data_IF_184843966477
#
_entry.id   IF_184843966477
#
_cell.length_a   1.000
_cell.length_b   1.000
_cell.length_c   1.000
_cell.angle_alpha   90.00
_cell.angle_beta   90.00
_cell.angle_gamma   90.00
#
_symmetry.space_group_name_H-M   'P 1'
#
loop_
_entity.id
_entity.type
_entity.pdbx_description
1 polymer ?
#
# COMPACT_ATOMS: atom_id res chain seq x y z
N UNK A 1 -10.43 15.54 15.23
CA UNK A 1 -11.57 14.55 14.81
C UNK A 1 -10.68 13.22 15.13
N UNK A 2 -11.22 11.66 14.90
CA UNK A 2 -10.26 11.23 14.81
C UNK A 2 -9.73 9.76 13.68
N UNK A 3 -8.97 9.27 13.60
CA UNK A 3 -8.44 8.40 12.81
C UNK A 3 -8.78 6.71 13.06
N UNK A 4 -9.19 5.97 12.04
CA UNK A 4 -8.73 4.45 11.76
C UNK A 4 -7.77 4.25 10.97
N UNK A 5 -6.73 3.86 10.98
CA UNK A 5 -5.97 3.09 9.89
C UNK A 5 -5.63 1.96 9.84
N UNK A 6 -5.91 1.05 8.91
CA UNK A 6 -6.21 -0.25 8.85
C UNK A 6 -4.93 -0.62 7.91
N UNK A 7 -3.83 -1.06 8.37
CA UNK A 7 -2.82 -2.35 7.86
C UNK A 7 -3.56 -3.39 7.66
N UNK A 8 -2.44 -3.94 7.03
CA UNK A 8 -3.21 -5.58 6.21
C UNK A 8 -2.51 -6.44 6.88
N UNK A 9 -1.77 -6.66 8.07
CA UNK A 9 -1.98 -7.53 9.54
C UNK A 9 -2.87 -8.33 9.58
N UNK A 10 -2.33 -9.59 10.06
CA UNK A 10 -3.62 -10.81 10.10
C UNK A 10 -4.27 -10.51 11.73
N UNK A 11 -3.69 -9.74 12.59
CA UNK A 11 -4.47 -9.28 13.54
C UNK A 11 -5.71 -8.28 13.61
N UNK A 12 -5.91 -7.35 12.33
CA UNK A 12 -6.97 -6.77 11.75
C UNK A 12 -8.31 -7.66 11.35
N UNK A 13 -8.04 -8.87 11.13
CA UNK A 13 -9.12 -9.91 10.96
C UNK A 13 -10.17 -10.50 11.99
N UNK A 14 -10.34 -9.27 13.26
CA UNK A 14 -10.97 -9.52 14.45
C UNK A 14 -11.92 -8.48 14.68
N UNK A 15 -11.65 -7.29 13.34
CA UNK A 15 -11.89 -5.78 13.29
C UNK A 15 -13.14 -6.14 12.60
N UNK A 16 -14.31 -4.84 12.28
CA UNK A 16 -15.40 -4.83 11.45
C UNK A 16 -14.99 -3.76 10.51
N UNK A 17 -14.34 -4.10 9.20
CA UNK A 17 -13.80 -2.38 8.54
C UNK A 17 -14.61 -2.16 7.81
N UNK A 18 -15.75 -2.92 7.64
CA UNK A 18 -16.82 -2.63 6.62
C UNK A 18 -17.77 -1.66 7.36
N UNK A 19 -17.90 -1.15 8.72
CA UNK A 19 -18.84 -0.41 9.42
C UNK A 19 -17.99 1.01 8.93
N UNK A 20 -19.12 2.03 8.75
CA UNK A 20 -18.56 3.65 9.24
C UNK A 20 -19.06 3.41 10.73
N UNK A 21 -17.50 4.33 11.17
CA UNK A 21 -17.88 4.80 12.79
C UNK A 21 -18.06 6.57 13.20
N UNK A 22 -18.94 6.92 13.37
CA UNK A 22 -19.24 8.19 13.43
C UNK A 22 -18.11 8.65 14.01
N UNK A 23 -17.73 10.02 13.67
CA UNK A 23 -16.50 10.89 14.00
C UNK A 23 -15.34 10.48 13.48
N UNK A 24 -14.71 9.48 13.26
CA UNK A 24 -13.85 8.89 12.25
C UNK A 24 -13.68 8.89 11.17
N UNK A 25 -12.55 9.51 10.50
CA UNK A 25 -12.16 9.48 9.05
C UNK A 25 -11.23 8.07 8.86
N UNK A 26 -11.51 7.16 7.85
CA UNK A 26 -10.76 5.44 7.41
C UNK A 26 -9.87 5.62 6.59
N UNK A 27 -8.51 5.31 7.20
CA UNK A 27 -7.18 5.05 5.83
C UNK A 27 -7.27 3.70 5.65
N UNK A 28 -7.29 3.07 4.46
CA UNK A 28 -6.45 1.94 4.24
C UNK A 28 -5.14 2.35 3.05
N UNK A 29 -4.47 0.63 2.93
CA UNK A 29 -3.61 0.57 2.26
C UNK A 29 -3.74 -0.64 0.84
N UNK A 30 -3.30 -0.92 -0.38
CA UNK A 30 -3.55 -1.58 -0.87
C UNK A 30 -4.46 -2.46 -1.35
N UNK A 31 -4.61 -3.44 -1.41
CA UNK A 31 -5.82 -4.44 -0.99
C UNK A 31 -6.47 -4.43 -0.49
N UNK A 32 -6.73 -3.41 0.69
CA UNK A 32 -8.07 -2.88 1.64
C UNK A 32 -8.83 -2.66 1.13
N UNK A 33 -9.44 -2.18 -0.45
CA UNK A 33 -10.00 -1.88 -1.28
C UNK A 33 -11.13 -3.38 -1.10
N UNK A 34 -10.46 -4.13 -1.23
CA UNK A 34 -11.20 -5.63 -1.45
C UNK A 34 -12.13 -5.55 -0.60
N UNK A 35 -11.92 -5.63 0.69
CA UNK A 35 -12.75 -6.17 1.91
C UNK A 35 -13.32 -4.72 2.98
N UNK A 36 -12.52 -3.81 3.06
CA UNK A 36 -12.67 -2.37 3.89
C UNK A 36 -13.62 -1.46 3.23
N UNK A 37 -14.15 -0.65 3.93
CA UNK A 37 -15.02 0.25 3.76
C UNK A 37 -13.90 1.64 4.25
N UNK A 38 -13.57 2.36 3.27
CA UNK A 38 -12.36 3.53 4.06
C UNK A 38 -12.72 4.70 3.08
N UNK A 39 -12.67 5.94 3.49
CA UNK A 39 -12.95 6.80 2.91
C UNK A 39 -11.38 7.60 1.95
N UNK A 40 -10.15 6.97 2.86
CA UNK A 40 -9.06 7.01 2.00
C UNK A 40 -8.28 5.58 1.12
N UNK A 41 -8.02 5.89 0.37
CA UNK A 41 -7.16 4.36 0.55
C UNK A 41 -5.31 4.91 -0.51
N UNK A 42 -4.59 4.45 0.14
CA UNK A 42 -3.05 4.37 -0.26
C UNK A 42 -2.58 3.63 -0.58
N UNK A 43 -2.35 3.59 -2.23
CA UNK A 43 -1.81 2.21 -2.55
C UNK A 43 -0.11 2.78 -3.23
N UNK A 44 1.01 1.58 -2.93
CA UNK A 44 2.60 1.74 -3.10
C UNK A 44 2.79 1.39 -4.24
N UNK A 45 2.68 -0.40 -4.29
CA UNK A 45 3.00 -1.36 -5.60
C UNK A 45 2.34 -1.10 -7.20
N UNK A 46 3.65 -0.81 -7.56
CA UNK A 46 2.58 -0.70 -9.21
C UNK A 46 1.21 -1.73 -9.73
N UNK A 47 1.43 -3.28 -8.97
CA UNK A 47 0.52 -3.92 -10.01
C UNK A 47 -1.19 -3.80 -8.95
N UNK A 48 -0.84 -3.72 -7.68
CA UNK A 48 -2.13 -3.01 -6.95
C UNK A 48 -2.58 -1.87 -7.24
N UNK A 49 -1.57 -0.55 -7.46
CA UNK A 49 -2.25 0.33 -8.13
C UNK A 49 -3.44 0.29 -9.38
N UNK A 50 -2.68 -0.46 -10.40
CA UNK A 50 -3.18 -0.77 -11.25
C UNK A 50 -4.58 -1.94 -11.50
N UNK A 51 -4.28 -2.65 -10.45
CA UNK A 51 -5.71 -3.45 -10.16
C UNK A 51 -6.76 -2.32 -9.58
N UNK A 52 -6.79 -1.86 -8.26
CA UNK A 52 -7.73 -0.78 -7.86
C UNK A 52 -8.06 0.24 -9.09
N UNK A 53 -7.11 0.98 -10.06
CA UNK A 53 -7.46 1.66 -11.06
C UNK A 53 -8.88 0.75 -12.01
N UNK A 54 -8.26 -0.50 -12.57
CA UNK A 54 -9.31 -1.43 -13.39
C UNK A 54 -10.39 -2.11 -12.61
N UNK A 55 -10.59 -1.75 -11.74
CA UNK A 55 -11.82 -1.82 -10.92
C UNK A 55 -12.99 -0.96 -10.69
N UNK A 56 -12.46 0.14 -10.89
CA UNK A 56 -13.15 1.65 -10.94
C UNK A 56 -13.27 1.93 -9.69
N UNK A 57 -12.84 1.61 -8.71
CA UNK A 57 -12.79 2.26 -7.33
C UNK A 57 -12.11 3.91 -7.48
N UNK A 58 -11.03 3.84 -8.13
CA UNK A 58 -10.47 4.91 -8.06
C UNK A 58 -11.35 6.33 -8.96
N UNK A 59 -11.91 5.97 -9.46
CA UNK A 59 -13.17 6.49 -9.97
C UNK A 59 -14.35 7.55 -9.37
N UNK A 60 -14.04 6.95 -8.08
CA UNK A 60 -15.41 7.68 -6.83
C UNK A 60 -15.03 7.27 -5.86
N UNK A 61 -13.64 6.84 -5.44
CA UNK A 61 -13.43 6.70 -3.99
C UNK A 61 -11.75 7.49 -4.21
N UNK A 62 -11.43 8.43 -2.90
CA UNK A 62 -10.35 9.32 -2.79
C UNK A 62 -9.06 8.24 -2.73
N UNK A 63 -8.16 8.45 -3.29
CA UNK A 63 -7.01 7.38 -3.80
C UNK A 63 -5.66 7.77 -3.23
N UNK A 64 -4.62 7.61 -2.61
CA UNK A 64 -3.21 8.42 -3.07
C UNK A 64 -2.16 7.01 -3.69
N UNK A 65 -1.80 7.68 -4.96
CA UNK A 65 -0.72 6.76 -5.16
C UNK A 65 0.51 6.96 -5.35
N UNK A 66 1.41 6.13 -5.04
CA UNK A 66 3.02 6.49 -5.25
C UNK A 66 3.61 6.37 -6.29
N UNK A 67 4.06 6.83 -7.09
CA UNK A 67 4.87 7.34 -8.36
C UNK A 67 3.69 7.61 -9.31
N UNK A 68 2.86 8.13 -9.13
CA UNK A 68 1.68 8.31 -9.74
C UNK A 68 1.56 9.77 -11.00
N UNK A 69 2.90 10.05 -11.11
CA UNK A 69 2.88 11.35 -12.55
C UNK A 69 1.99 11.01 -13.12
N UNK A 70 1.18 11.98 -14.19
CA UNK A 70 0.22 12.19 -14.94
C UNK A 70 1.57 12.51 -16.35
N UNK A 71 1.28 11.71 -17.20
CA UNK A 71 2.18 11.86 -18.09
C UNK A 71 1.10 12.20 -19.84
N UNK A 72 1.17 13.75 -20.07
CA UNK A 72 0.05 13.98 -21.35
C UNK A 72 0.08 13.63 -22.41
N UNK A 73 -0.52 12.59 -23.38
CA UNK A 73 -0.26 13.01 -24.53
C UNK A 73 1.52 12.20 -24.76
N UNK A 74 1.62 11.42 -24.39
CA UNK A 74 2.75 10.51 -24.08
C UNK A 74 2.47 9.07 -24.95
N UNK A 75 3.39 8.52 -25.88
CA UNK A 75 3.39 7.40 -26.00
C UNK A 75 4.33 6.58 -25.83
N UNK A 76 4.13 5.50 -24.55
CA UNK A 76 4.57 4.62 -24.13
C UNK A 76 5.45 3.57 -25.12
N UNK A 77 5.17 3.06 -26.35
CA UNK A 77 5.67 2.05 -27.44
C UNK A 77 7.19 2.06 -27.03
N UNK A 78 7.68 2.89 -26.89
CA UNK A 78 8.98 3.15 -27.02
C UNK A 78 9.90 2.51 -25.61
N UNK A 79 9.31 2.58 -24.51
CA UNK A 79 9.63 1.97 -23.16
C UNK A 79 8.93 0.58 -22.80
N UNK A 80 8.39 0.24 -24.20
CA UNK A 80 7.85 -1.51 -24.29
C UNK A 80 9.13 -2.02 -24.92
N UNK A 81 9.51 -1.51 -25.77
CA UNK A 81 11.07 -2.06 -26.83
C UNK A 81 12.24 -2.46 -25.73
N UNK A 82 12.13 -1.78 -24.43
CA UNK A 82 13.53 -2.12 -23.59
C UNK A 82 12.68 -3.64 -22.37
N UNK A 83 11.50 -3.79 -22.60
CA UNK A 83 10.92 -5.09 -21.53
C UNK A 83 10.04 -6.41 -22.78
N UNK A 84 10.59 -6.88 -22.07
CA UNK A 84 9.88 -8.49 -22.43
C UNK A 84 8.53 -8.70 -22.14
N UNK A 85 7.84 -8.95 -23.44
CA UNK A 85 6.28 -8.45 -23.85
C UNK A 85 5.39 -9.46 -22.34
N UNK A 86 5.79 -10.21 -21.76
CA UNK A 86 5.38 -10.98 -20.65
C UNK A 86 5.57 -9.81 -19.04
N UNK A 87 6.59 -8.67 -19.45
CA UNK A 87 6.60 -7.72 -17.95
C UNK A 87 5.93 -6.65 -18.59
N UNK A 88 4.92 -6.52 -19.35
CA UNK A 88 4.57 -4.91 -19.97
C UNK A 88 2.96 -5.31 -19.41
N UNK A 89 2.54 -4.82 -18.52
CA UNK A 89 1.46 -4.09 -18.13
C UNK A 89 0.22 -3.12 -17.95
N UNK A 90 -0.34 -3.50 -19.61
CA UNK A 90 -0.71 -1.96 -20.07
C UNK A 90 -2.37 -2.55 -19.66
N UNK A 91 -3.14 -1.15 -19.29
CA UNK A 91 -4.74 -1.42 -19.19
C UNK A 91 -4.86 -0.87 -20.59
N UNK A 92 -6.07 -0.93 -20.91
CA UNK A 92 -6.94 -0.48 -22.08
C UNK A 92 -6.68 0.87 -22.42
N UNK A 93 -5.91 0.92 -24.14
CA UNK A 93 -5.80 2.39 -24.15
C UNK A 93 -7.42 3.07 -24.52
N UNK A 94 -8.12 2.40 -25.08
CA UNK A 94 -9.61 2.66 -25.68
C UNK A 94 -10.70 2.41 -24.51
N UNK A 95 -11.57 2.86 -24.09
CA UNK A 95 -12.61 3.29 -23.12
C UNK A 95 -13.72 2.09 -23.89
N UNK A 96 -14.07 1.55 -22.78
CA UNK A 96 -14.93 0.37 -23.24
C UNK A 96 -16.25 1.20 -23.22
N UNK A 97 -16.84 0.66 -24.77
CA UNK A 97 -17.86 0.96 -25.24
C UNK A 97 -17.98 2.41 -26.19
N UNK A 98 -16.65 2.66 -26.64
CA UNK A 98 -16.59 3.61 -27.42
C UNK A 98 -16.65 3.30 -28.71
N UNK A 99 -17.19 4.02 -29.75
CA UNK A 99 -17.09 4.04 -30.97
C UNK A 99 -15.35 4.49 -31.74
N UNK A 100 -15.21 4.02 -32.96
CA UNK A 100 -13.75 3.82 -33.15
C UNK A 100 -13.28 5.39 -33.31
N UNK A 101 -12.00 5.50 -32.77
CA UNK A 101 -11.05 6.70 -33.22
C UNK A 101 -11.14 7.64 -32.17
N UNK A 102 -12.36 8.32 -31.78
CA UNK A 102 -12.48 9.31 -31.10
C UNK A 102 -12.20 9.75 -29.67
N UNK A 103 -12.15 8.31 -28.90
CA UNK A 103 -12.22 8.09 -27.47
C UNK A 103 -11.03 7.22 -26.37
N UNK A 104 -10.10 7.03 -27.70
CA UNK A 104 -8.75 7.07 -27.00
C UNK A 104 -8.32 7.69 -25.61
N UNK A 105 -8.07 7.02 -24.73
CA UNK A 105 -7.24 7.66 -23.16
C UNK A 105 -6.20 8.46 -23.87
N UNK A 106 -5.95 9.71 -23.61
CA UNK A 106 -4.41 10.35 -24.15
C UNK A 106 -3.35 10.31 -23.15
N UNK A 107 -4.13 10.23 -21.79
CA UNK A 107 -2.65 10.23 -21.00
C UNK A 107 -2.84 8.71 -19.89
N UNK A 108 -1.70 9.01 -19.48
CA UNK A 108 -1.11 7.59 -19.12
C UNK A 108 -0.45 8.37 -17.71
N UNK A 109 -0.35 6.63 -16.72
CA UNK A 109 0.85 7.16 -15.99
C UNK A 109 2.01 5.93 -16.32
N UNK A 110 3.28 5.54 -16.67
CA UNK A 110 4.32 5.30 -16.96
C UNK A 110 5.12 4.89 -15.58
N UNK A 111 5.29 3.56 -14.98
CA UNK A 111 6.07 3.18 -13.31
C UNK A 111 6.09 1.78 -13.77
N UNK A 112 7.42 1.06 -13.01
CA UNK A 112 8.00 0.39 -13.03
C UNK A 112 9.54 -0.27 -12.63
N UNK A 113 9.54 -1.63 -12.36
CA UNK A 113 11.11 -1.77 -12.18
C UNK A 113 11.52 -2.81 -13.45
N UNK A 114 12.95 -2.06 -13.83
CA UNK A 114 13.70 -3.07 -14.60
C UNK A 114 13.95 -4.17 -14.34
N UNK A 115 14.07 -5.68 -14.85
CA UNK A 115 14.69 -6.93 -14.54
C UNK A 115 16.23 -7.06 -13.89
N UNK A 116 16.79 -5.88 -14.56
CA UNK A 116 18.18 -5.88 -14.04
C UNK A 116 18.15 -5.27 -13.13
N UNK A 117 17.58 -4.44 -12.19
CA UNK A 117 17.61 -3.69 -11.23
C UNK A 117 16.97 -4.48 -10.23
N UNK A 118 15.91 -5.91 -10.34
CA UNK A 118 15.29 -7.06 -9.95
C UNK A 118 16.36 -7.95 -9.50
N UNK A 119 17.41 -8.18 -10.43
CA UNK A 119 18.43 -9.16 -10.43
C UNK A 119 19.82 -8.89 -9.47
N UNK A 120 20.21 -7.50 -9.53
CA UNK A 120 21.05 -6.73 -8.87
C UNK A 120 20.57 -6.61 -7.32
N UNK A 121 19.60 -6.53 -7.10
CA UNK A 121 19.01 -6.24 -5.97
C UNK A 121 18.99 -7.69 -5.09
N UNK A 122 18.61 -9.07 -5.77
CA UNK A 122 18.73 -10.32 -5.87
C UNK A 122 20.32 -10.97 -5.21
N UNK A 123 20.78 -9.98 -6.31
CA UNK A 123 22.18 -10.62 -6.03
C UNK A 123 22.55 -10.02 -4.80
N UNK A 124 22.48 -8.88 -4.59
CA UNK A 124 23.03 -8.08 -3.49
C UNK A 124 22.95 -8.59 -2.75
N UNK A 125 21.76 -9.07 -1.94
CA UNK A 125 21.00 -10.07 -1.09
C UNK A 125 21.45 -11.42 -0.46
N UNK A 126 21.38 -11.90 -1.35
CA UNK A 126 22.27 -13.44 -1.36
C UNK A 126 23.61 -13.20 -1.21
N UNK A 127 24.19 -12.07 -1.27
CA UNK A 127 25.96 -12.04 -1.37
C UNK A 127 26.08 -11.65 -0.01
N UNK A 128 25.24 -10.59 0.22
CA UNK A 128 25.39 -10.05 1.92
C UNK A 128 24.81 -11.27 3.09
N UNK A 129 23.56 -11.92 2.66
CA UNK A 129 23.36 -12.81 3.80
C UNK A 129 22.72 -14.46 3.01
N UNK A 130 24.11 -15.01 2.62
CA UNK A 130 23.84 -16.21 2.08
C UNK A 130 23.10 -17.29 2.67
N UNK A 131 22.92 -16.74 3.74
CA UNK A 131 21.76 -18.31 4.89
C UNK A 131 20.28 -18.14 3.81
N UNK A 132 19.79 -16.92 3.61
CA UNK A 132 18.49 -16.82 3.87
C UNK A 132 17.97 -17.92 2.41
N UNK A 133 16.69 -17.98 2.13
CA UNK A 133 16.14 -18.98 1.40
C UNK A 133 16.24 -18.25 -0.13
N UNK A 134 16.90 -18.06 -0.95
CA UNK A 134 17.18 -17.90 -2.31
C UNK A 134 16.10 -17.68 -3.31
N UNK A 135 15.26 -18.87 -3.40
CA UNK A 135 13.90 -18.94 -3.86
C UNK A 135 13.05 -17.50 -3.33
N UNK A 136 12.44 -17.69 -2.25
CA UNK A 136 11.79 -16.63 -1.23
C UNK A 136 12.70 -15.20 -1.60
N UNK A 137 13.55 -14.73 -1.64
CA UNK A 137 14.52 -13.72 -1.41
C UNK A 137 13.96 -13.66 -3.41
N UNK A 138 14.21 -14.63 -4.21
CA UNK A 138 14.07 -14.39 -5.51
C UNK A 138 12.55 -13.83 -6.15
N UNK A 139 11.86 -14.63 -5.22
CA UNK A 139 10.32 -14.34 -5.56
C UNK A 139 10.08 -12.47 -4.81
N UNK A 140 10.62 -12.25 -4.29
CA UNK A 140 10.58 -10.95 -2.95
C UNK A 140 11.32 -9.84 -3.59
N UNK A 141 12.07 -9.82 -4.61
CA UNK A 141 13.04 -8.76 -5.73
C UNK A 141 12.19 -8.66 -6.91
N UNK A 142 11.81 -9.32 -7.68
CA UNK A 142 11.03 -9.94 -8.66
C UNK A 142 9.87 -9.35 -8.97
N UNK A 143 8.88 -9.48 -7.31
CA UNK A 143 7.39 -9.06 -7.36
C UNK A 143 7.50 -7.30 -7.83
N UNK A 144 6.64 -7.28 -8.66
CA UNK A 144 6.03 -5.99 -9.69
C UNK A 144 7.43 -5.54 -10.13
N UNK A 145 7.97 -6.47 -11.08
CA UNK A 145 9.30 -6.26 -11.74
C UNK A 145 8.50 -5.86 -12.95
N UNK A 146 8.45 -5.51 -13.89
CA UNK A 146 7.85 -4.29 -15.19
C UNK A 146 7.47 -3.12 -15.49
N UNK A 147 7.21 -3.34 -16.51
CA UNK A 147 6.96 -2.07 -17.22
C UNK A 147 4.73 -2.03 -17.21
N UNK A 148 4.86 -0.70 -16.00
CA UNK A 148 2.89 -0.75 -15.98
C UNK A 148 2.53 0.49 -16.68
N UNK A 149 1.69 0.74 -17.52
CA UNK A 149 1.07 1.71 -18.03
C UNK A 149 -0.09 1.86 -17.86
N UNK A 150 -0.70 2.85 -17.45
CA UNK A 150 -2.03 2.98 -16.69
C UNK A 150 -2.54 3.83 -17.86
N UNK A 151 -3.33 3.74 -18.47
CA UNK A 151 -3.94 4.63 -19.09
C UNK A 151 -5.19 5.37 -18.22
N UNK A 152 -5.48 6.54 -18.20
CA UNK A 152 -6.17 7.59 -17.15
C UNK A 152 -7.39 7.63 -17.91
N UNK A 153 -8.56 8.11 -17.26
CA UNK A 153 -9.69 8.12 -17.38
C UNK A 153 -9.66 9.91 -17.32
N UNK A 154 -10.68 10.64 -17.89
CA UNK A 154 -10.39 12.41 -17.98
C UNK A 154 -10.97 12.74 -16.20
N UNK A 155 -11.61 11.92 -15.68
CA UNK A 155 -11.70 11.95 -14.07
C UNK A 155 -11.51 10.60 -12.98
N UNK A 156 -10.99 10.82 -12.82
CA UNK A 156 -10.56 10.31 -11.32
C UNK A 156 -10.11 10.71 -9.92
N UNK A 157 -10.09 10.08 -8.92
CA UNK A 157 -9.75 10.55 -7.42
C UNK A 157 -8.83 10.31 -6.75
N UNK A 158 -7.59 9.91 -7.86
CA UNK A 158 -6.07 9.51 -7.62
C UNK A 158 -5.44 11.42 -7.66
N UNK A 159 -4.92 10.76 -6.16
CA UNK A 159 -3.75 11.94 -5.37
C UNK A 159 -2.69 11.47 -5.68
N UNK A 160 -1.70 12.19 -6.58
CA UNK A 160 0.15 11.56 -6.75
C UNK A 160 0.60 11.83 -5.17
N UNK A 161 1.47 11.10 -4.12
CA UNK A 161 1.91 10.98 -3.11
C UNK A 161 3.26 12.12 -3.42
N UNK A 162 3.19 13.06 -3.15
CA UNK A 162 4.67 13.64 -3.40
C UNK A 162 5.75 13.44 -2.11
N UNK A 163 4.92 13.10 -1.19
CA UNK A 163 5.64 12.69 0.23
C UNK A 163 4.65 11.97 0.75
N UNK A 164 5.30 10.69 1.81
CA UNK A 164 6.70 10.15 1.69
C UNK A 164 6.66 9.46 0.60
N UNK A 165 8.10 9.34 0.00
CA UNK A 165 8.07 8.61 -1.09
C UNK A 165 9.12 7.51 -0.64
N UNK A 166 8.99 5.73 -1.31
CA UNK A 166 9.86 4.79 -0.97
C UNK A 166 9.61 4.30 0.32
N UNK A 167 7.90 4.41 0.99
CA UNK A 167 7.74 3.85 2.02
C UNK A 167 6.91 2.87 2.04
N UNK A 168 6.56 2.06 3.00
CA UNK A 168 5.38 0.86 3.14
C UNK A 168 4.06 1.43 3.00
N UNK A 169 3.60 1.04 2.45
CA UNK A 169 1.75 1.52 2.21
C UNK A 169 1.33 1.89 3.52
N UNK A 170 1.28 0.90 4.64
CA UNK A 170 0.53 1.39 5.73
C UNK A 170 1.41 2.27 6.49
N UNK A 171 2.91 2.73 6.23
CA UNK A 171 3.13 3.94 6.55
C UNK A 171 3.16 5.07 6.29
N UNK A 172 2.78 5.11 4.77
CA UNK A 172 2.41 5.88 4.11
C UNK A 172 1.32 6.46 4.77
N UNK A 173 0.12 5.85 4.55
CA UNK A 173 -0.93 5.67 5.36
C UNK A 173 -1.31 6.37 6.69
N UNK A 174 -0.26 6.28 7.77
CA UNK A 174 -0.28 7.02 8.27
C UNK A 174 0.43 8.01 8.08
N UNK A 175 0.91 8.75 8.10
CA UNK A 175 1.53 9.81 7.70
C UNK A 175 0.59 11.37 7.43
N UNK A 176 -0.10 10.35 5.89
CA UNK A 176 -0.76 11.18 5.31
C UNK A 176 -2.07 11.28 6.06
N UNK A 177 -2.79 10.76 6.76
CA UNK A 177 -3.87 10.77 7.97
C UNK A 177 -3.55 11.40 8.90
N UNK A 178 -2.32 11.53 9.27
CA UNK A 178 -1.57 12.80 10.37
C UNK A 178 -1.81 14.54 9.90
N UNK A 179 -1.53 14.31 8.47
CA UNK A 179 -1.43 15.44 7.91
C UNK A 179 -2.95 16.60 8.03
N UNK A 180 -4.31 15.67 8.24
CA UNK A 180 -5.49 16.22 8.60
C UNK A 180 -5.41 16.92 10.16
N UNK A 181 -4.13 16.87 10.72
CA UNK A 181 -4.12 17.47 12.27
C UNK A 181 -4.90 16.77 12.89
N UNK A 182 -5.92 15.40 13.14
CA UNK A 182 -6.35 14.71 14.33
C UNK A 182 -5.48 14.43 15.40
N UNK A 183 -6.46 14.74 16.62
CA UNK A 183 -5.69 14.30 18.15
C UNK A 183 -5.31 12.91 18.12
N UNK A 184 -6.17 12.37 17.59
CA UNK A 184 -6.14 10.68 17.93
C UNK A 184 -6.35 9.41 16.86
N UNK A 185 -5.00 8.84 16.40
CA UNK A 185 -4.99 8.17 15.86
C UNK A 185 -4.57 6.54 16.12
N UNK A 186 -5.77 5.38 16.07
CA UNK A 186 -5.68 4.33 15.99
C UNK A 186 -5.28 2.93 14.56
N UNK A 187 -4.63 2.54 14.99
CA UNK A 187 -3.65 2.10 14.32
C UNK A 187 -4.11 0.18 14.44
N UNK A 188 -4.72 -0.55 12.91
CA UNK A 188 -5.29 -1.72 13.21
C UNK A 188 -4.48 -2.36 12.50
N UNK A 189 -4.07 -4.11 12.19
CA UNK A 189 -3.30 -4.51 11.45
C UNK A 189 -2.20 -4.07 11.17
N UNK A 190 -1.04 -3.41 12.31
CA UNK A 190 0.29 -3.12 12.44
C UNK A 190 1.23 -4.14 12.62
N UNK A 191 1.23 -4.80 12.54
CA UNK A 191 1.53 -6.54 13.12
C UNK A 191 3.40 -6.36 13.08
N UNK A 192 3.97 -5.88 12.24
CA UNK A 192 5.05 -5.66 12.12
C UNK A 192 5.27 -7.43 11.21
N UNK A 193 6.66 -7.59 11.17
CA UNK A 193 6.82 -9.45 10.68
C UNK A 193 8.30 -9.79 11.27
N UNK A 194 8.21 -11.39 10.87
CA UNK A 194 9.49 -11.75 11.56
C UNK A 194 10.29 -12.80 10.30
N UNK A 195 11.30 -12.52 10.06
CA UNK A 195 11.95 -13.47 8.87
C UNK A 195 11.64 -15.05 9.01
N UNK A 196 12.05 -15.14 9.96
CA UNK A 196 11.87 -16.86 9.94
C UNK A 196 10.17 -17.51 10.42
N UNK A 197 9.38 -16.57 10.20
CA UNK A 197 7.77 -16.85 10.40
C UNK A 197 7.65 -16.53 9.07
N UNK A 198 6.40 -17.44 9.19
CA UNK A 198 5.05 -17.37 7.54
C UNK A 198 4.46 -15.88 7.53
N UNK A 199 4.64 -15.16 6.08
CA UNK A 199 4.21 -13.90 5.71
C UNK A 199 2.88 -13.36 6.36
N UNK A 200 2.87 -12.60 6.99
CA UNK A 200 1.81 -12.24 7.98
C UNK A 200 1.23 -10.71 7.08
N UNK A 201 0.00 -11.45 6.37
CA UNK A 201 -0.69 -10.34 5.36
C UNK A 201 -1.82 -11.15 5.23
N UNK A 202 -3.15 -10.49 5.31
CA UNK A 202 -4.31 -10.84 5.04
C UNK A 202 -4.61 -11.17 3.61
N UNK A 203 -4.32 -10.84 2.87
CA UNK A 203 -3.90 -10.88 1.18
C UNK A 203 -3.24 -12.44 0.42
N UNK A 204 -2.08 -12.51 1.51
CA UNK A 204 -1.31 -13.82 1.10
C UNK A 204 -2.16 -14.91 0.08
N UNK A 205 -1.36 -15.16 -0.88
CA UNK A 205 -1.75 -15.73 -2.11
C UNK A 205 -2.65 -15.67 -2.44
N UNK A 206 -3.02 -14.33 -2.88
CA UNK A 206 -4.10 -13.81 -3.82
C UNK A 206 -3.14 -12.92 -4.67
N UNK A 207 -4.00 -12.61 -6.01
CA UNK A 207 -3.40 -11.63 -6.95
C UNK A 207 -2.48 -10.22 -6.37
N UNK A 208 -1.34 -10.05 -6.96
CA UNK A 208 -0.30 -8.91 -6.56
C UNK A 208 0.22 -9.28 -5.22
N UNK A 209 0.00 -10.36 -4.60
CA UNK A 209 0.30 -10.64 -3.10
C UNK A 209 1.58 -11.53 -3.30
N UNK A 210 2.64 -11.78 -2.29
CA UNK A 210 3.28 -13.21 -1.79
C UNK A 210 2.19 -14.05 -1.86
N UNK A 211 3.04 -15.63 -2.51
CA UNK A 211 2.25 -17.08 -1.50
C UNK A 211 2.15 -16.61 -0.19
N UNK A 212 1.52 -17.61 0.40
CA UNK A 212 1.35 -18.13 1.58
C UNK A 212 2.13 -18.97 2.09
N UNK A 213 3.11 -19.42 1.41
CA UNK A 213 4.57 -20.34 1.36
C UNK A 213 5.73 -19.41 1.88
N UNK A 214 5.42 -17.69 1.20
CA UNK A 214 6.74 -17.20 1.42
C UNK A 214 7.03 -16.98 3.05
N UNK A 215 8.04 -16.59 3.51
CA UNK A 215 9.10 -15.91 5.07
C UNK A 215 8.43 -14.45 4.74
N UNK A 216 8.40 -14.31 6.08
CA UNK A 216 8.35 -12.97 6.61
C UNK A 216 9.70 -11.80 6.07
N UNK A 217 8.88 -10.57 6.25
CA UNK A 217 10.20 -9.65 5.58
C UNK A 217 10.71 -9.00 7.32
N UNK A 218 11.70 -8.57 6.72
CA UNK A 218 13.06 -7.36 7.50
C UNK A 218 11.86 -6.08 7.66
N UNK A 219 11.65 -5.84 8.90
CA UNK A 219 10.89 -4.82 9.08
C UNK A 219 11.42 -3.61 9.80
N UNK A 220 12.55 -3.87 10.02
CA UNK A 220 13.71 -2.54 10.18
C UNK A 220 12.95 -0.94 9.13
N UNK A 221 12.79 -1.15 8.30
CA UNK A 221 11.77 0.43 7.47
C UNK A 221 10.84 -0.02 7.50
N UNK A 222 9.92 -0.51 8.18
CA UNK A 222 8.87 -0.13 8.57
C UNK A 222 8.71 0.53 9.45
N UNK A 223 9.40 0.01 10.88
CA UNK A 223 9.47 0.43 11.81
C UNK A 223 10.40 1.92 12.15
N UNK A 224 11.14 2.04 11.09
CA UNK A 224 11.50 3.26 11.18
C UNK A 224 11.10 4.79 10.46
N UNK A 225 10.00 3.97 9.69
CA UNK A 225 8.80 4.45 8.84
C UNK A 225 8.09 5.22 9.75
N UNK A 226 7.47 4.15 10.62
CA UNK A 226 6.78 4.83 11.74
C UNK A 226 7.04 5.18 13.47
N UNK A 227 8.80 5.05 13.15
CA UNK A 227 8.85 6.15 13.93
C UNK A 227 9.37 7.74 13.91
N UNK A 228 9.71 7.46 12.54
CA UNK A 228 9.76 8.75 11.46
C UNK A 228 8.20 9.76 11.80
N UNK A 229 7.17 9.24 11.50
CA UNK A 229 5.72 9.62 11.70
C UNK A 229 5.25 10.22 13.14
N UNK A 230 5.80 9.16 14.25
CA UNK A 230 5.48 9.60 15.77
C UNK A 230 6.02 10.51 15.71
N UNK A 231 7.65 10.75 15.55
CA UNK A 231 8.32 11.99 15.41
C UNK A 231 7.87 13.37 15.24
N UNK A 232 7.28 13.39 13.48
CA UNK A 232 7.17 14.61 12.61
C UNK A 232 5.38 14.59 13.46
N UNK A 233 4.61 14.04 14.15
CA UNK A 233 3.53 14.62 14.42
C UNK A 233 3.14 14.43 16.27
N UNK A 234 4.42 15.00 16.74
CA UNK A 234 4.26 14.54 18.05
C UNK A 234 3.41 15.02 19.20
N UNK A 235 2.38 16.35 18.46
CA UNK A 235 1.23 16.51 19.14
C UNK A 235 -0.33 15.73 19.21
N UNK A 236 0.05 14.16 18.61
CA UNK A 236 -1.25 13.31 17.97
C UNK A 236 -0.72 12.05 18.46
N UNK A 237 -1.42 11.80 19.65
CA UNK A 237 -1.62 10.31 20.51
C UNK A 237 -1.82 9.63 19.05
N UNK A 238 -1.16 8.47 19.28
CA UNK A 238 -1.04 7.15 18.46
C UNK A 238 -1.34 5.99 19.51
N UNK A 239 -2.28 5.24 18.91
CA UNK A 239 -3.11 3.87 20.01
C UNK A 239 -2.97 3.02 18.73
N UNK A 240 -2.08 1.74 19.26
CA UNK A 240 -1.69 0.74 18.36
C UNK A 240 -2.63 -0.12 19.17
N UNK A 241 -3.36 -1.08 18.37
CA UNK A 241 -4.90 -1.93 18.40
C UNK A 241 -4.26 -2.91 18.43
N UNK A 242 -3.91 -3.86 20.21
CA UNK A 242 -3.45 -5.17 19.83
C UNK A 242 -4.68 -5.73 21.27
N UNK A 243 -4.50 -7.26 21.19
CA UNK A 243 -5.07 -8.33 22.46
C UNK A 243 -4.62 -7.96 23.62
N UNK A 244 -3.47 -7.91 23.34
CA UNK A 244 -2.65 -7.39 24.66
C UNK A 244 -1.52 -6.69 24.82
N UNK A 245 -1.28 -5.94 26.20
CA UNK A 245 -0.53 -4.54 25.72
C UNK A 245 1.25 -5.46 25.18
N UNK A 246 1.28 -4.52 24.38
CA UNK A 246 2.35 -4.44 23.10
C UNK A 246 2.50 -3.46 22.83
N UNK A 247 3.51 -2.48 23.55
CA UNK A 247 4.23 -1.75 22.74
C UNK A 247 4.97 -1.99 22.27
N UNK A 248 5.74 -2.96 21.14
CA UNK A 248 7.50 -2.71 21.15
C UNK A 248 8.16 -1.87 20.89
N UNK A 249 7.09 -0.06 20.37
CA UNK A 249 8.11 0.97 19.87
C UNK A 249 7.79 1.61 21.24
N UNK A 250 9.00 2.56 21.89
CA UNK A 250 9.33 3.38 22.40
C UNK A 250 9.25 4.87 21.84
N UNK A 251 8.05 5.17 22.34
CA UNK A 251 7.66 6.37 21.53
C UNK A 251 6.74 7.58 22.21
N UNK A 252 6.83 8.60 23.17
CA UNK A 252 6.30 8.99 24.06
C UNK A 252 4.87 9.55 23.22
N UNK A 253 4.49 9.23 22.67
CA UNK A 253 3.12 9.36 22.26
C UNK A 253 2.40 8.35 21.32
N UNK A 254 2.85 7.05 22.10
CA UNK A 254 2.62 5.46 21.32
C UNK A 254 1.69 4.98 22.49
N UNK A 255 0.81 4.48 22.77
CA UNK A 255 0.81 3.54 23.39
C UNK A 255 -0.31 2.74 22.95
N UNK A 256 -0.54 1.20 23.56
CA UNK A 256 -1.62 0.35 23.07
C UNK A 256 -2.74 0.41 23.23
N UNK A 257 -3.83 -0.44 22.83
CA UNK A 257 -5.30 -0.02 23.31
C UNK A 257 -5.69 -2.01 22.70
N UNK A 258 -6.81 -2.18 23.11
CA UNK A 258 -7.22 -3.19 23.17
C UNK A 258 -8.42 -2.98 22.35
N UNK A 259 -8.60 -4.07 21.37
CA UNK A 259 -9.83 -4.09 20.12
C UNK A 259 -11.21 -3.51 21.17
N UNK A 260 -11.80 -4.23 22.41
CA UNK A 260 -12.44 -4.28 23.19
C UNK A 260 -12.81 -2.50 23.48
N UNK A 261 -11.33 -2.14 23.78
CA UNK A 261 -11.48 -0.47 24.71
C UNK A 261 -11.72 0.36 23.00
N UNK A 262 -11.27 -0.30 22.15
CA UNK A 262 -11.77 0.92 21.22
C UNK A 262 -12.78 0.67 20.35
N UNK A 263 -13.62 -0.57 20.47
CA UNK A 263 -15.27 -0.30 20.31
C UNK A 263 -15.57 0.32 21.21
N UNK A 264 -15.91 0.27 22.64
CA UNK A 264 -16.19 1.28 23.25
C UNK A 264 -16.23 2.50 22.62
N UNK A 265 -15.19 2.97 22.60
CA UNK A 265 -14.89 4.35 21.47
C UNK A 265 -15.69 4.42 20.78
N UNK A 266 -15.49 3.72 19.46
CA UNK A 266 -16.18 3.49 18.65
C UNK A 266 -17.79 3.42 18.86
N UNK A 267 -17.99 3.05 19.99
CA UNK A 267 -19.93 3.24 19.80
C UNK A 267 -20.52 4.38 20.90
N UNK A 268 -19.64 5.63 20.95
CA UNK A 268 -20.39 6.68 21.66
C UNK A 268 -20.49 7.57 20.72
#
# INVERSE_FOLDING_TARGET
MSVLVYGNGESRKVWDTTKSYTGFTTWGCNAAYRDCKVDNLVAIDYAMQQEIYKSGYAYTHDCHFADWATLEGFDPEFMKANYPPEYIFETPKRNQGSGYGWYDRTNCVVQGKDLETAENNYQEIISQFPHLDKEDVKRKCYKDAGLYITWLEDHDRVRYIEYPREWCAGATAMYLACQGGDENVYMLGFDLSEHDEPINNIYKGTDNYLSEESKGFNTDNWVTQLIQTFKDFPDTQFHWVVDSEASPLVCNNVQSISYEALDKICST
#
